data_IF_537871579880
#
_entry.id   IF_537871579880
#
_cell.length_a   1.000
_cell.length_b   1.000
_cell.length_c   1.000
_cell.angle_alpha   90.00
_cell.angle_beta   90.00
_cell.angle_gamma   90.00
#
_symmetry.space_group_name_H-M   'P 1'
#
loop_
_entity.id
_entity.type
_entity.pdbx_description
1 polymer ?
#
# COMPACT_ATOMS: atom_id res chain seq x y z
N UNK A 1 3.22 16.20 -11.70
CA UNK A 1 2.97 17.15 -13.08
C UNK A 1 1.55 17.79 -13.05
N UNK A 2 0.38 17.19 -12.86
CA UNK A 2 -0.79 17.52 -12.55
C UNK A 2 -1.39 18.61 -11.82
N UNK A 3 -1.13 18.86 -10.99
CA UNK A 3 -1.99 20.20 -10.26
C UNK A 3 -1.03 21.35 -10.43
N UNK A 4 0.16 21.05 -11.39
CA UNK A 4 1.07 22.50 -11.95
C UNK A 4 0.35 22.37 -12.79
N UNK A 5 0.03 21.87 -14.03
CA UNK A 5 -0.74 22.07 -15.36
C UNK A 5 -2.16 22.48 -14.62
N UNK A 6 -2.75 22.11 -14.33
CA UNK A 6 -4.05 22.14 -13.94
C UNK A 6 -4.63 23.26 -13.40
N UNK A 7 -2.98 24.23 -12.62
CA UNK A 7 -3.05 25.41 -12.01
C UNK A 7 -3.15 26.57 -13.29
N UNK A 8 -2.67 25.94 -14.68
CA UNK A 8 -2.39 26.97 -15.43
C UNK A 8 -3.40 27.06 -16.69
N UNK A 9 -4.04 25.79 -16.97
CA UNK A 9 -5.34 25.73 -17.66
C UNK A 9 -5.61 24.31 -16.93
N UNK A 10 -7.00 23.89 -16.72
CA UNK A 10 -7.86 22.81 -16.33
C UNK A 10 -7.42 21.63 -17.29
N UNK A 11 -7.97 22.46 -18.60
CA UNK A 11 -8.30 21.80 -19.87
C UNK A 11 -6.93 20.99 -20.43
N UNK A 12 -5.64 21.66 -19.91
CA UNK A 12 -4.50 20.77 -20.82
C UNK A 12 -4.56 19.52 -20.09
N UNK A 13 -4.90 19.50 -18.84
CA UNK A 13 -4.11 18.26 -18.27
C UNK A 13 -5.66 16.96 -18.98
N UNK A 14 -6.74 17.28 -18.94
CA UNK A 14 -7.83 16.78 -19.84
C UNK A 14 -7.01 16.43 -21.54
N UNK A 15 -6.69 17.27 -22.49
CA UNK A 15 -6.32 17.14 -23.27
C UNK A 15 -4.91 15.85 -23.41
N UNK A 16 -4.18 16.33 -22.23
CA UNK A 16 -3.10 15.15 -22.00
C UNK A 16 -2.99 13.88 -21.80
N UNK A 17 -4.24 13.96 -20.69
CA UNK A 17 -4.58 12.49 -20.68
C UNK A 17 -5.40 11.58 -21.49
N UNK A 18 -6.64 12.43 -22.15
CA UNK A 18 -7.49 11.84 -23.41
C UNK A 18 -7.05 11.75 -24.93
N UNK A 19 -6.42 13.21 -25.14
CA UNK A 19 -5.40 13.48 -26.12
C UNK A 19 -6.39 14.83 -27.04
N UNK A 20 -5.88 15.22 -27.83
CA UNK A 20 -6.34 16.44 -28.49
C UNK A 20 -7.11 16.30 -29.19
N UNK A 21 -7.38 15.39 -30.02
CA UNK A 21 -8.11 15.08 -30.99
C UNK A 21 -7.98 15.82 -32.67
N UNK A 22 -6.37 15.67 -32.83
CA UNK A 22 -5.77 16.54 -33.94
C UNK A 22 -6.79 16.64 -34.74
N UNK A 23 -6.70 17.84 -35.71
CA UNK A 23 -7.77 17.89 -36.89
C UNK A 23 -6.87 17.15 -38.11
N UNK A 24 -8.04 16.33 -38.71
CA UNK A 24 -7.76 15.16 -40.01
C UNK A 24 -8.57 15.15 -40.51
N UNK A 25 -8.45 14.99 -41.60
CA UNK A 25 -8.92 14.34 -42.71
C UNK A 25 -8.87 13.07 -43.50
N UNK A 26 -10.09 12.70 -44.45
CA UNK A 26 -9.91 11.69 -44.93
C UNK A 26 -9.56 11.66 -46.41
N UNK A 27 -8.39 11.08 -46.78
CA UNK A 27 -7.78 11.40 -48.38
C UNK A 27 -8.65 10.66 -49.66
N UNK A 28 -8.54 10.43 -50.67
CA UNK A 28 -9.15 9.84 -51.41
C UNK A 28 -8.95 7.89 -51.96
N UNK A 29 -8.25 7.99 -50.99
CA UNK A 29 -8.00 6.38 -51.06
C UNK A 29 -8.43 5.84 -49.21
N UNK A 30 -9.28 6.64 -48.46
CA UNK A 30 -9.69 6.85 -47.39
C UNK A 30 -9.09 6.62 -46.35
N UNK A 31 -7.73 6.89 -46.48
CA UNK A 31 -7.21 6.60 -45.54
C UNK A 31 -7.31 8.55 -44.59
N UNK A 32 -7.36 8.19 -42.87
CA UNK A 32 -7.38 9.42 -42.08
C UNK A 32 -5.38 9.32 -42.18
N UNK A 33 -5.67 11.35 -42.05
CA UNK A 33 -4.67 11.43 -42.40
C UNK A 33 -4.72 13.46 -41.65
N UNK A 34 -3.62 14.00 -41.20
CA UNK A 34 -3.74 15.04 -41.00
C UNK A 34 -3.93 16.19 -41.60
N UNK A 35 -4.72 16.82 -41.42
CA UNK A 35 -5.48 17.67 -41.83
C UNK A 35 -4.53 19.46 -42.20
N UNK A 36 -4.11 19.40 -43.51
CA UNK A 36 -3.71 20.56 -44.11
C UNK A 36 -3.24 21.97 -43.52
N UNK A 37 -2.88 22.61 -42.44
CA UNK A 37 -2.47 24.25 -42.11
C UNK A 37 -3.23 24.92 -42.70
N UNK A 38 -3.49 25.05 -43.95
CA UNK A 38 -4.32 26.20 -44.94
C UNK A 38 -5.74 25.74 -44.54
N UNK A 39 -6.26 24.61 -44.37
CA UNK A 39 -7.68 24.34 -44.44
C UNK A 39 -8.45 24.42 -42.49
N UNK A 40 -7.36 24.48 -41.25
CA UNK A 40 -7.74 25.16 -40.22
C UNK A 40 -8.83 25.78 -40.43
N UNK A 41 -10.00 25.51 -39.52
CA UNK A 41 -11.08 26.59 -39.19
C UNK A 41 -10.62 26.99 -37.61
N UNK A 42 -11.33 27.56 -36.95
CA UNK A 42 -10.82 28.41 -35.74
C UNK A 42 -10.82 27.09 -34.60
N UNK A 43 -11.69 26.19 -34.68
CA UNK A 43 -11.55 25.27 -33.82
C UNK A 43 -10.18 24.22 -33.76
N UNK A 44 -9.97 24.26 -35.11
CA UNK A 44 -8.63 23.28 -35.58
C UNK A 44 -7.32 23.82 -34.77
N UNK A 45 -7.30 25.18 -34.88
CA UNK A 45 -6.09 26.23 -34.40
C UNK A 45 -6.27 26.06 -33.00
N UNK A 46 -7.28 26.23 -32.11
CA UNK A 46 -7.69 26.39 -30.76
C UNK A 46 -6.68 24.90 -30.08
N UNK A 47 -7.15 23.59 -30.68
CA UNK A 47 -7.05 22.43 -30.63
C UNK A 47 -5.34 22.39 -31.02
N UNK A 48 -4.49 22.73 -31.74
CA UNK A 48 -3.66 22.80 -32.21
C UNK A 48 -2.28 23.85 -31.08
N UNK A 49 -3.22 24.93 -30.87
CA UNK A 49 -2.48 25.96 -29.72
C UNK A 49 -2.53 25.02 -28.56
N UNK A 50 -3.66 24.37 -28.12
CA UNK A 50 -3.55 24.03 -26.77
C UNK A 50 -2.20 22.72 -26.77
N UNK A 51 -2.36 21.92 -27.60
CA UNK A 51 -1.56 20.67 -27.76
C UNK A 51 -0.35 21.31 -27.85
N UNK A 52 0.15 22.08 -28.46
CA UNK A 52 1.21 22.73 -28.76
C UNK A 52 1.92 24.01 -27.31
N UNK A 53 0.89 24.13 -26.14
CA UNK A 53 1.30 24.47 -25.38
C UNK A 53 1.33 23.59 -24.15
N UNK A 54 0.75 22.26 -24.53
CA UNK A 54 0.69 21.30 -23.94
C UNK A 54 1.98 20.94 -23.41
N UNK A 55 2.77 20.50 -25.11
CA UNK A 55 4.16 19.97 -25.49
C UNK A 55 4.95 20.56 -24.82
N UNK A 56 5.36 21.89 -24.97
CA UNK A 56 5.81 22.85 -24.30
C UNK A 56 6.24 22.72 -22.98
N UNK A 57 4.84 22.39 -22.49
CA UNK A 57 5.31 22.55 -20.92
C UNK A 57 5.99 20.98 -20.32
N UNK A 58 5.19 20.12 -21.28
CA UNK A 58 6.37 18.49 -20.62
C UNK A 58 7.93 18.83 -21.25
N UNK A 59 7.96 19.81 -22.39
CA UNK A 59 9.30 19.73 -22.93
C UNK A 59 10.19 20.80 -21.77
N UNK A 60 9.91 22.03 -21.03
CA UNK A 60 10.32 22.32 -20.16
C UNK A 60 9.97 21.82 -18.36
N UNK A 61 9.59 20.61 -18.43
CA UNK A 61 9.70 19.68 -16.92
C UNK A 61 10.67 18.95 -17.07
N UNK A 62 11.65 18.63 -18.73
CA UNK A 62 11.77 16.88 -18.63
C UNK A 62 13.28 17.68 -18.87
N UNK A 63 14.28 16.57 -18.63
CA UNK A 63 15.71 17.01 -18.70
C UNK A 63 15.84 16.44 -20.27
N UNK A 64 17.42 16.42 -21.05
CA UNK A 64 17.48 16.10 -22.06
C UNK A 64 17.78 14.96 -22.79
N UNK A 65 17.86 13.98 -21.72
CA UNK A 65 18.13 12.70 -22.08
C UNK A 65 16.23 11.92 -22.28
N UNK A 66 15.81 12.68 -21.43
CA UNK A 66 13.95 12.25 -21.39
C UNK A 66 13.48 13.20 -23.05
N UNK A 67 13.62 14.54 -23.24
CA UNK A 67 13.83 15.22 -24.06
C UNK A 67 14.07 14.37 -25.65
N UNK A 68 15.22 14.01 -25.47
CA UNK A 68 15.23 12.93 -26.74
C UNK A 68 14.36 11.48 -27.26
N UNK A 69 13.94 11.30 -26.07
CA UNK A 69 12.76 9.85 -26.15
C UNK A 69 11.49 10.57 -26.76
N UNK A 70 11.52 11.96 -26.28
CA UNK A 70 9.59 12.37 -26.84
C UNK A 70 9.46 13.34 -27.62
N UNK A 71 11.15 13.93 -28.30
CA UNK A 71 10.81 14.91 -29.60
C UNK A 71 10.33 14.36 -30.79
N UNK A 72 9.76 13.50 -30.75
CA UNK A 72 9.40 12.43 -31.95
C UNK A 72 7.72 12.56 -31.99
N UNK A 73 7.19 12.64 -30.81
CA UNK A 73 6.04 12.98 -30.07
C UNK A 73 4.84 13.81 -31.13
N UNK A 74 3.96 13.39 -32.10
CA UNK A 74 3.04 14.12 -32.59
C UNK A 74 2.45 14.74 -31.73
N UNK A 75 1.60 14.41 -30.76
CA UNK A 75 1.17 15.05 -29.67
C UNK A 75 1.79 15.17 -28.23
N UNK A 76 1.06 15.96 -27.16
CA UNK A 76 1.23 16.31 -25.82
C UNK A 76 0.91 14.42 -25.03
N UNK A 77 0.17 14.14 -25.71
CA UNK A 77 -0.58 12.24 -25.28
C UNK A 77 0.43 11.65 -25.41
N UNK A 78 0.86 11.75 -26.28
CA UNK A 78 1.97 10.50 -26.83
C UNK A 78 3.39 10.56 -25.90
N UNK A 79 3.95 12.19 -25.75
CA UNK A 79 4.85 12.88 -25.16
C UNK A 79 4.60 11.96 -23.42
N UNK A 80 3.66 11.94 -22.71
CA UNK A 80 3.21 11.82 -21.70
C UNK A 80 3.06 10.48 -21.14
N UNK A 81 2.12 9.61 -22.10
CA UNK A 81 1.97 8.00 -22.75
C UNK A 81 3.69 7.66 -22.23
N UNK A 82 4.78 8.13 -23.01
CA UNK A 82 6.06 7.25 -23.59
C UNK A 82 6.91 7.44 -21.90
N UNK A 83 6.34 9.22 -21.23
CA UNK A 83 6.80 9.06 -19.81
C UNK A 83 6.17 8.44 -19.13
N UNK A 84 5.12 7.91 -19.18
CA UNK A 84 4.15 7.41 -18.21
C UNK A 84 5.13 5.47 -18.09
N UNK A 85 5.28 5.25 -19.14
CA UNK A 85 5.74 4.16 -19.56
C UNK A 85 7.09 3.81 -19.70
N UNK A 86 7.99 4.64 -19.22
CA UNK A 86 9.69 4.91 -18.79
C UNK A 86 9.52 4.90 -17.38
N UNK A 87 8.76 5.43 -16.30
CA UNK A 87 8.81 5.99 -15.02
C UNK A 87 8.03 5.04 -14.22
N UNK A 88 6.98 4.26 -14.84
CA UNK A 88 5.80 3.67 -13.94
C UNK A 88 5.43 2.24 -14.98
N UNK A 89 6.47 2.03 -15.95
CA UNK A 89 6.23 0.73 -16.34
C UNK A 89 4.86 0.72 -17.47
N UNK A 90 5.20 -0.47 -18.06
CA UNK A 90 4.11 -0.65 -19.22
C UNK A 90 2.38 -1.19 -18.71
N UNK A 91 1.40 -0.78 -18.85
CA UNK A 91 0.27 -0.68 -18.40
C UNK A 91 -0.14 -3.01 -18.03
N UNK A 92 0.53 -3.64 -19.24
CA UNK A 92 0.40 -4.59 -19.49
C UNK A 92 1.78 -5.14 -18.05
N UNK A 93 2.44 -5.07 -17.89
CA UNK A 93 3.72 -5.35 -16.76
C UNK A 93 2.66 -4.67 -14.74
N UNK A 94 2.20 -3.65 -15.18
CA UNK A 94 1.29 -3.24 -14.01
C UNK A 94 0.00 -4.42 -13.98
N UNK A 95 -1.04 -4.87 -14.85
CA UNK A 95 -1.88 -5.71 -14.68
C UNK A 95 -1.47 -6.82 -14.33
N UNK A 96 -0.15 -7.42 -14.65
CA UNK A 96 0.78 -8.39 -14.43
C UNK A 96 0.76 -8.91 -12.74
N UNK A 97 1.45 -7.72 -12.60
CA UNK A 97 1.69 -7.30 -11.15
C UNK A 97 0.53 -7.24 -10.13
N UNK A 98 -0.54 -6.28 -10.51
CA UNK A 98 -1.72 -6.79 -9.51
C UNK A 98 -2.66 -7.83 -9.80
N UNK A 99 -2.41 -8.82 -10.97
CA UNK A 99 -3.04 -10.27 -10.70
C UNK A 99 -2.04 -11.09 -9.94
N UNK A 100 -0.89 -11.15 -10.13
CA UNK A 100 0.23 -11.91 -9.35
C UNK A 100 -0.16 -11.58 -7.86
N UNK A 101 -0.92 -10.28 -7.28
CA UNK A 101 -0.97 -9.74 -6.00
C UNK A 101 -2.16 -10.23 -5.40
N UNK A 102 -3.58 -10.07 -6.44
CA UNK A 102 -4.59 -10.48 -6.51
C UNK A 102 -4.33 -12.11 -5.55
N UNK A 103 -3.75 -13.12 -6.97
CA UNK A 103 -3.71 -14.00 -6.20
C UNK A 103 -2.87 -14.60 -5.04
N UNK A 104 -1.94 -14.06 -4.94
CA UNK A 104 -1.74 -14.22 -2.97
C UNK A 104 -2.29 -13.49 -2.56
N UNK A 105 -2.96 -12.55 -2.43
CA UNK A 105 -4.30 -12.48 -1.71
C UNK A 105 -5.25 -13.24 -1.58
N UNK A 106 -5.64 -13.54 -2.75
CA UNK A 106 -7.13 -14.62 -2.55
C UNK A 106 -6.40 -16.30 -1.91
N UNK A 107 -5.35 -16.08 -1.76
CA UNK A 107 -4.72 -17.34 -1.55
C UNK A 107 -3.98 -18.02 -0.39
N UNK A 108 -4.24 -16.45 0.73
CA UNK A 108 -3.34 -15.91 1.82
C UNK A 108 -4.26 -16.47 2.90
N UNK A 109 -2.78 -17.63 3.49
CA UNK A 109 -3.31 -18.09 4.18
C UNK A 109 -1.65 -18.34 5.72
N UNK A 110 -2.17 -18.14 6.93
CA UNK A 110 -1.21 -18.33 7.83
C UNK A 110 -0.08 -19.94 7.95
N UNK A 111 0.83 -19.58 7.99
CA UNK A 111 1.59 -20.65 7.68
C UNK A 111 2.29 -21.71 9.29
N UNK A 112 2.19 -22.95 9.24
CA UNK A 112 2.54 -23.80 10.28
C UNK A 112 3.71 -23.14 11.21
N UNK A 113 4.68 -22.33 11.02
CA UNK A 113 5.32 -21.59 11.85
C UNK A 113 5.40 -20.25 11.96
N UNK A 114 4.23 -19.46 11.53
CA UNK A 114 4.17 -18.12 12.04
C UNK A 114 3.67 -17.58 12.81
N UNK A 115 4.20 -16.44 13.50
CA UNK A 115 3.85 -15.70 14.26
C UNK A 115 2.83 -15.04 13.55
N UNK A 116 1.85 -14.27 14.65
CA UNK A 116 0.81 -13.36 14.15
C UNK A 116 1.24 -12.06 13.75
N UNK A 117 2.19 -11.58 14.13
CA UNK A 117 3.11 -10.30 13.81
C UNK A 117 3.78 -10.19 12.37
N UNK A 118 4.51 -11.76 11.73
CA UNK A 118 4.91 -11.90 11.01
C UNK A 118 3.60 -11.97 9.87
N UNK A 119 2.36 -12.84 9.77
CA UNK A 119 1.52 -13.29 9.34
C UNK A 119 0.99 -12.03 8.91
N UNK A 120 0.95 -10.57 9.68
CA UNK A 120 0.21 -9.16 9.50
C UNK A 120 1.12 -8.58 8.61
N UNK A 121 2.42 -9.01 8.69
CA UNK A 121 3.46 -7.98 7.94
C UNK A 121 3.47 -8.67 6.40
N UNK A 122 3.06 -9.69 6.28
CA UNK A 122 2.67 -10.30 4.74
C UNK A 122 1.86 -9.80 4.26
N UNK A 123 0.70 -10.20 5.34
CA UNK A 123 -0.95 -9.42 4.61
C UNK A 123 -0.96 -7.52 3.98
N UNK A 124 0.01 -6.97 4.75
CA UNK A 124 -0.06 -5.54 4.64
C UNK A 124 1.18 -5.58 3.75
N UNK A 125 2.12 -6.03 3.53
CA UNK A 125 2.94 -5.91 2.11
C UNK A 125 1.76 -6.22 1.07
N UNK A 126 1.10 -6.94 1.15
CA UNK A 126 0.53 -7.33 -0.49
C UNK A 126 -1.04 -6.31 -0.47
N UNK A 127 -1.56 -5.82 0.95
CA UNK A 127 -2.53 -4.58 0.28
C UNK A 127 -2.01 -3.13 0.27
N UNK A 128 -1.02 -3.52 0.74
CA UNK A 128 -0.12 -1.54 0.49
C UNK A 128 0.32 -1.53 -0.88
N UNK A 129 0.79 -2.58 -1.41
CA UNK A 129 0.70 -2.88 -3.06
C UNK A 129 0.02 -2.86 -3.72
N UNK A 130 -0.96 -3.68 -3.41
CA UNK A 130 -2.29 -3.39 -4.25
C UNK A 130 -2.98 -1.89 -4.23
N UNK A 131 -2.35 -0.84 -3.45
CA UNK A 131 -3.31 -0.13 -2.65
C UNK A 131 -2.06 0.92 -4.17
N UNK A 132 -1.49 0.70 -4.06
CA UNK A 132 0.14 1.64 -4.45
C UNK A 132 -0.16 1.39 -6.22
N UNK A 133 -0.75 0.63 -6.64
CA UNK A 133 -1.36 0.15 -8.03
C UNK A 133 -2.18 0.70 -8.24
N UNK A 134 -3.25 1.54 -7.25
CA UNK A 134 -4.33 2.38 -7.75
C UNK A 134 -5.48 1.22 -7.91
N UNK A 135 -5.37 0.09 -7.42
CA UNK A 135 -6.57 -1.27 -7.32
C UNK A 135 -7.25 -0.61 -6.40
N UNK A 136 -7.81 0.14 -5.84
CA UNK A 136 -8.93 0.74 -4.92
C UNK A 136 -9.85 -0.78 -3.75
N UNK A 137 -9.36 -1.52 -2.98
CA UNK A 137 -10.37 -2.23 -2.48
C UNK A 137 -11.78 -1.47 -1.50
N UNK A 138 -12.56 -1.80 -1.46
CA UNK A 138 -13.88 -1.33 -0.42
C UNK A 138 -13.31 -1.68 0.38
N UNK A 139 -13.59 -0.54 1.86
CA UNK A 139 -13.22 -0.73 3.14
C UNK A 139 -13.69 -1.45 3.96
N UNK A 140 -15.07 -2.80 3.28
CA UNK A 140 -15.12 -3.56 3.56
C UNK A 140 -14.36 -5.10 4.04
N UNK A 141 -13.69 -4.80 3.14
CA UNK A 141 -12.55 -5.91 3.67
C UNK A 141 -11.55 -5.96 4.46
N UNK A 142 -11.25 -3.97 4.39
CA UNK A 142 -9.98 -4.32 5.80
C UNK A 142 -10.61 -4.18 7.07
N UNK A 143 -11.95 -3.50 7.08
CA UNK A 143 -12.82 -3.56 8.50
C UNK A 143 -13.20 -4.57 9.08
N UNK A 144 -12.95 -5.75 8.32
CA UNK A 144 -13.22 -7.24 8.73
C UNK A 144 -12.00 -7.56 9.33
N UNK A 145 -11.19 -7.92 8.32
CA UNK A 145 -9.67 -8.00 9.43
C UNK A 145 -9.43 -7.38 10.33
N UNK A 146 -9.18 -5.90 10.04
CA UNK A 146 -9.12 -4.85 11.48
C UNK A 146 -9.77 -5.49 12.87
N UNK A 147 -11.43 -5.79 12.55
CA UNK A 147 -12.37 -6.56 13.12
C UNK A 147 -11.59 -7.92 13.95
N UNK A 148 -11.26 -8.59 13.11
CA UNK A 148 -10.42 -10.37 13.52
C UNK A 148 -9.40 -10.09 14.65
N UNK A 149 -8.27 -9.13 13.78
CA UNK A 149 -6.95 -8.50 14.36
C UNK A 149 -7.56 -8.34 15.99
N UNK A 150 -8.33 -7.58 16.14
CA UNK A 150 -9.05 -6.55 17.45
C UNK A 150 -9.52 -7.80 18.09
N UNK A 151 -10.04 -9.02 17.90
CA UNK A 151 -10.25 -9.87 18.41
C UNK A 151 -9.49 -11.17 18.89
N UNK A 152 -8.30 -11.34 17.74
CA UNK A 152 -6.97 -12.27 18.27
C UNK A 152 -6.07 -11.70 19.31
N UNK A 153 -5.75 -10.33 18.89
CA UNK A 153 -4.92 -9.93 20.37
C UNK A 153 -5.77 -9.39 21.36
N UNK A 154 -6.57 -9.77 21.20
CA UNK A 154 -7.69 -9.70 22.93
C UNK A 154 -7.96 -11.10 23.56
N UNK A 155 -7.55 -12.23 22.46
CA UNK A 155 -7.34 -14.10 22.89
C UNK A 155 -6.04 -14.12 23.70
N UNK A 156 -5.22 -13.44 22.84
CA UNK A 156 -3.69 -13.57 23.56
C UNK A 156 -3.28 -12.99 24.64
N UNK A 157 -4.00 -11.71 25.09
CA UNK A 157 -4.11 -10.86 26.01
C UNK A 157 -4.65 -11.78 27.31
N UNK A 158 -5.57 -12.58 26.95
CA UNK A 158 -6.74 -13.34 27.63
C UNK A 158 -5.40 -14.10 28.14
N UNK A 159 -4.85 -15.08 27.34
CA UNK A 159 -4.36 -16.28 27.82
C UNK A 159 -2.87 -15.57 28.34
N UNK A 160 -2.04 -14.89 27.90
CA UNK A 160 -1.36 -14.10 28.91
C UNK A 160 -1.25 -13.73 30.21
N UNK A 161 -2.22 -13.02 30.76
CA UNK A 161 -2.94 -13.00 31.56
C UNK A 161 -3.49 -14.27 32.63
N UNK A 162 -3.84 -14.84 31.99
CA UNK A 162 -4.34 -16.60 33.08
C UNK A 162 -2.91 -17.12 33.21
N UNK A 163 -2.37 -17.52 32.22
CA UNK A 163 -1.17 -17.50 32.44
C UNK A 163 -0.07 -17.02 33.86
N UNK A 164 -0.26 -15.52 33.58
CA UNK A 164 0.40 -14.71 34.47
C UNK A 164 -0.31 -15.24 36.27
N UNK A 165 -1.53 -15.27 36.15
CA UNK A 165 -2.02 -15.28 37.45
C UNK A 165 -2.00 -17.18 37.98
N UNK A 166 -1.46 -18.03 36.88
CA UNK A 166 -1.73 -19.10 37.21
C UNK A 166 -0.33 -19.58 37.91
N UNK A 167 0.96 -18.56 37.29
CA UNK A 167 1.86 -18.22 38.09
C UNK A 167 1.98 -17.72 39.83
N UNK A 168 1.32 -16.72 39.45
CA UNK A 168 0.99 -16.16 40.97
C UNK A 168 0.58 -17.34 42.23
N UNK A 169 -0.36 -17.65 41.37
CA UNK A 169 -1.15 -19.11 42.72
C UNK A 169 -0.13 -20.08 43.18
N UNK A 170 0.63 -20.33 42.25
CA UNK A 170 1.63 -21.41 42.32
C UNK A 170 2.74 -20.72 43.10
N UNK A 171 3.22 -19.97 43.04
CA UNK A 171 3.79 -18.85 43.95
C UNK A 171 3.69 -19.15 45.08
N UNK A 172 2.23 -18.21 45.54
CA UNK A 172 1.47 -18.19 46.91
C UNK A 172 1.41 -19.70 47.58
N UNK A 173 0.77 -20.73 46.68
CA UNK A 173 0.78 -22.14 47.37
C UNK A 173 2.23 -22.84 48.18
N UNK A 174 3.20 -22.43 47.06
CA UNK A 174 4.91 -23.01 47.93
C UNK A 174 5.54 -22.17 48.65
N UNK A 175 4.28 -20.90 48.85
CA UNK A 175 4.90 -19.97 50.44
C UNK A 175 4.44 -20.70 51.18
N UNK A 176 3.19 -20.62 51.53
CA UNK A 176 2.39 -21.84 52.20
C UNK A 176 2.91 -22.99 52.55
N UNK A 177 2.86 -23.67 51.89
CA UNK A 177 3.70 -25.19 52.04
C UNK A 177 5.01 -25.24 52.75
N UNK A 178 5.34 -23.83 52.86
CA UNK A 178 7.08 -23.74 52.99
C UNK A 178 6.82 -22.87 54.58
N UNK A 179 5.61 -22.47 54.88
CA UNK A 179 5.36 -21.78 56.46
C UNK A 179 4.52 -23.04 57.34
N UNK A 180 4.07 -23.99 56.72
CA UNK A 180 4.06 -24.85 57.63
C UNK A 180 4.82 -26.51 57.98
N UNK A 181 5.90 -26.04 57.31
CA UNK A 181 6.57 -26.63 57.78
C UNK A 181 7.86 -26.39 58.84
N UNK A 182 7.39 -25.74 59.65
CA UNK A 182 8.16 -24.91 60.78
C UNK A 182 7.42 -24.49 61.59
N UNK A 183 6.36 -25.28 62.05
CA UNK A 183 5.21 -25.37 63.45
C UNK A 183 4.71 -26.64 63.54
N UNK A 184 6.17 -27.27 63.30
CA UNK A 184 5.55 -28.60 64.65
C UNK A 184 7.23 -28.80 65.01
N UNK A 185 7.78 -28.65 66.59
CA UNK A 185 8.15 -29.24 67.13
C UNK A 185 8.99 -28.58 68.43
N UNK A 186 7.96 -27.78 69.02
CA UNK A 186 8.88 -26.75 70.21
C UNK A 186 7.47 -26.95 71.03
N UNK A 187 7.00 -27.86 71.89
CA UNK A 187 6.67 -27.21 72.82
C UNK A 187 6.48 -28.56 74.31
N UNK A 188 7.37 -29.07 74.42
CA UNK A 188 7.75 -30.30 75.85
C UNK A 188 8.87 -30.99 75.94
N UNK A 189 10.05 -30.18 76.00
CA UNK A 189 10.71 -30.39 77.61
C UNK A 189 11.83 -29.17 78.03
N UNK A 190 11.20 -28.53 78.88
CA UNK A 190 11.68 -27.61 79.98
C UNK A 190 11.33 -27.92 81.46
N UNK A 191 11.67 -29.31 81.96
CA UNK A 191 11.49 -29.96 84.02
C UNK A 191 12.80 -30.36 83.72
N UNK A 192 13.71 -29.68 84.29
CA UNK A 192 14.79 -30.39 84.87
C UNK A 192 16.38 -30.00 84.44
N UNK A 193 17.22 -29.55 84.77
CA UNK A 193 17.95 -29.59 86.02
C UNK A 193 18.79 -28.94 86.91
N UNK A 194 18.16 -28.77 87.73
CA UNK A 194 18.71 -27.78 89.42
C UNK A 194 20.09 -28.71 89.70
N UNK A 195 20.63 -26.86 90.33
CA UNK A 195 22.13 -27.71 91.46
C UNK A 195 22.98 -27.97 90.42
N UNK A 196 24.25 -28.16 90.60
CA UNK A 196 25.28 -26.99 91.94
C UNK A 196 26.46 -27.26 91.58
N UNK A 197 27.13 -25.87 92.87
CA UNK A 197 28.42 -25.47 92.30
C UNK A 197 28.85 -24.72 91.73
#
# INVERSE_FOLDING_TARGET
MTIFIQSLDYNLWDLIVDGPNLPTITNESGEIISKPRNEYNDDDRKIVQLNTKAKHIIICAINSNEFNRVSSCVSAKDMWDRLEVTYEGTNQVKEAKINMLVHEYEMFTMHDNEDIKTLFTRFTNITNALQALSKVYTNNEMELLGSLMTHELSIIKKDDEEEMERKKKKIVALKSSANEEIEEDSDQEMALITRRF
#
